data_IF_638794936060
#
_entry.id   IF_638794936060
#
_cell.length_a   1.000
_cell.length_b   1.000
_cell.length_c   1.000
_cell.angle_alpha   90.00
_cell.angle_beta   90.00
_cell.angle_gamma   90.00
#
_symmetry.space_group_name_H-M   'P 1'
#
loop_
_entity.id
_entity.type
_entity.pdbx_description
1 polymer ?
#
# COMPACT_ATOMS: atom_id res chain seq x y z
N UNK A 1 -28.23 -50.31 6.70
CA UNK A 1 -27.09 -50.20 7.54
C UNK A 1 -26.34 -48.52 6.67
N UNK A 2 -26.32 -49.26 5.25
CA UNK A 2 -25.80 -47.93 4.41
C UNK A 2 -26.18 -46.36 4.16
N UNK A 3 -27.77 -46.59 4.81
CA UNK A 3 -28.12 -45.32 4.15
C UNK A 3 -27.71 -44.34 5.55
N UNK A 4 -27.23 -44.59 6.59
CA UNK A 4 -26.49 -43.89 7.82
C UNK A 4 -25.17 -44.00 8.03
N UNK A 5 -24.75 -44.47 7.07
CA UNK A 5 -23.21 -44.24 6.83
C UNK A 5 -22.52 -43.07 6.06
N UNK A 6 -23.72 -42.67 4.99
CA UNK A 6 -23.29 -41.85 4.37
C UNK A 6 -23.41 -40.31 4.87
N UNK A 7 -24.42 -39.94 6.22
CA UNK A 7 -24.12 -38.85 6.56
C UNK A 7 -23.31 -38.35 7.07
N UNK A 8 -22.83 -39.59 7.74
CA UNK A 8 -21.53 -39.37 9.05
C UNK A 8 -20.05 -39.07 8.24
N UNK A 9 -20.28 -40.01 6.70
CA UNK A 9 -19.16 -39.74 5.79
C UNK A 9 -19.05 -38.51 5.82
N UNK A 10 -20.01 -37.50 5.04
CA UNK A 10 -19.99 -36.41 4.98
C UNK A 10 -19.69 -35.28 5.49
N UNK A 11 -20.34 -35.76 6.85
CA UNK A 11 -19.97 -34.49 8.05
C UNK A 11 -18.67 -34.78 8.40
N UNK A 12 -17.49 -36.07 8.83
CA UNK A 12 -16.32 -36.06 8.71
C UNK A 12 -15.51 -35.29 7.83
N UNK A 13 -16.03 -35.77 6.93
CA UNK A 13 -15.12 -35.19 5.18
C UNK A 13 -15.33 -33.50 5.39
N UNK A 14 -16.57 -33.12 5.74
CA UNK A 14 -16.72 -31.36 6.06
C UNK A 14 -16.03 -30.74 7.01
N UNK A 15 -15.97 -31.35 8.38
CA UNK A 15 -15.23 -31.16 9.34
C UNK A 15 -14.16 -31.45 8.82
N UNK A 16 -13.04 -32.18 8.16
CA UNK A 16 -11.65 -32.58 8.13
C UNK A 16 -11.14 -31.50 6.88
N UNK A 17 -12.09 -30.95 6.28
CA UNK A 17 -11.85 -29.87 5.34
C UNK A 17 -11.96 -28.58 6.03
N UNK A 18 -12.60 -28.34 6.75
CA UNK A 18 -13.05 -26.86 7.58
C UNK A 18 -11.62 -27.14 8.22
N UNK A 19 -11.22 -28.01 9.44
CA UNK A 19 -9.95 -27.95 9.93
C UNK A 19 -8.51 -27.63 9.34
N UNK A 20 -8.09 -28.50 7.86
CA UNK A 20 -7.31 -28.26 7.01
C UNK A 20 -7.32 -27.00 6.24
N UNK A 21 -8.41 -26.63 6.20
CA UNK A 21 -8.52 -25.10 5.56
C UNK A 21 -8.07 -23.80 6.86
N UNK A 22 -8.63 -24.20 7.95
CA UNK A 22 -8.31 -22.99 9.07
C UNK A 22 -6.82 -23.38 9.18
N UNK A 23 -6.27 -24.98 9.53
CA UNK A 23 -4.85 -24.71 9.61
C UNK A 23 -3.78 -24.08 8.56
N UNK A 24 -4.29 -23.95 7.03
CA UNK A 24 -3.76 -23.83 6.40
C UNK A 24 -3.69 -22.38 6.15
N UNK A 25 -4.62 -21.60 6.83
CA UNK A 25 -5.17 -20.28 7.04
C UNK A 25 -4.47 -19.57 7.93
N UNK A 26 -4.09 -20.11 8.97
CA UNK A 26 -3.43 -19.90 10.55
C UNK A 26 -1.74 -19.57 10.08
N UNK A 27 -1.26 -20.61 9.23
CA UNK A 27 0.19 -20.99 8.90
C UNK A 27 0.42 -19.60 8.01
N UNK A 28 -0.66 -19.82 6.79
CA UNK A 28 -0.38 -18.62 6.03
C UNK A 28 -0.28 -17.12 6.70
N UNK A 29 -1.20 -16.88 7.53
CA UNK A 29 -1.16 -15.69 7.97
C UNK A 29 -0.11 -15.42 9.55
N UNK A 30 0.48 -16.64 10.04
CA UNK A 30 1.72 -16.37 10.90
C UNK A 30 3.45 -16.56 9.65
N UNK A 31 2.92 -16.76 8.88
CA UNK A 31 4.14 -16.58 7.23
C UNK A 31 3.97 -15.27 7.15
N UNK A 32 2.95 -14.74 6.52
CA UNK A 32 3.08 -13.32 6.50
C UNK A 32 2.92 -12.34 7.38
N UNK A 33 2.95 -12.21 8.85
CA UNK A 33 3.03 -11.95 9.83
C UNK A 33 4.64 -11.84 10.05
N UNK A 34 5.23 -12.51 10.07
CA UNK A 34 7.20 -13.09 9.95
C UNK A 34 7.65 -12.01 8.43
N UNK A 35 7.13 -12.60 7.72
CA UNK A 35 7.32 -11.86 6.50
C UNK A 35 7.48 -10.04 6.71
N UNK A 36 6.20 -9.45 7.46
CA UNK A 36 6.05 -7.94 7.64
C UNK A 36 7.09 -7.69 8.30
N UNK A 37 6.88 -8.38 9.81
CA UNK A 37 8.19 -8.22 10.36
C UNK A 37 9.38 -7.83 10.68
N UNK A 38 10.04 -8.42 9.30
CA UNK A 38 11.06 -8.97 8.83
C UNK A 38 11.52 -7.63 7.78
N UNK A 39 10.04 -7.27 7.16
CA UNK A 39 10.08 -6.25 5.85
C UNK A 39 10.30 -4.98 6.66
N UNK A 40 9.61 -4.51 7.92
CA UNK A 40 9.16 -3.25 8.59
C UNK A 40 10.48 -3.13 9.29
N UNK A 41 11.09 -3.89 10.07
CA UNK A 41 12.57 -3.76 10.55
C UNK A 41 13.26 -3.05 9.78
N UNK A 42 13.59 -3.66 8.63
CA UNK A 42 14.51 -3.35 7.24
C UNK A 42 13.83 -2.28 6.61
N UNK A 43 12.91 -1.70 7.16
CA UNK A 43 12.44 -0.18 6.23
C UNK A 43 12.98 1.17 7.46
N UNK A 44 12.56 0.43 8.84
CA UNK A 44 13.03 1.28 9.68
C UNK A 44 14.26 2.00 9.93
N UNK A 45 14.91 0.73 9.38
CA UNK A 45 16.64 1.16 9.70
C UNK A 45 16.81 2.08 8.12
N UNK A 46 16.56 1.36 7.15
CA UNK A 46 16.82 2.24 5.59
C UNK A 46 16.11 3.96 5.86
N UNK A 47 15.02 3.94 6.46
CA UNK A 47 14.84 5.80 6.44
C UNK A 47 16.32 5.93 7.71
N UNK A 48 17.13 5.75 8.40
CA UNK A 48 17.94 6.33 8.97
C UNK A 48 18.03 5.92 10.51
N UNK A 49 16.89 4.93 11.38
CA UNK A 49 16.71 4.66 12.31
C UNK A 49 17.98 3.98 12.94
N UNK A 50 18.59 4.25 13.88
CA UNK A 50 19.82 3.79 14.31
C UNK A 50 19.77 3.07 15.20
N UNK A 51 18.93 1.63 15.02
CA UNK A 51 18.45 0.11 15.65
C UNK A 51 19.16 -0.67 15.14
N UNK A 52 19.30 -1.85 15.82
CA UNK A 52 20.03 -2.87 15.71
C UNK A 52 18.76 -3.78 15.38
N UNK A 53 18.78 -4.53 14.07
CA UNK A 53 17.31 -5.46 13.31
C UNK A 53 16.70 -5.75 14.72
N UNK A 54 17.01 -6.88 15.38
CA UNK A 54 16.23 -7.77 16.17
C UNK A 54 15.20 -6.31 17.01
N UNK A 55 15.73 -4.97 16.92
CA UNK A 55 15.56 -4.18 18.13
C UNK A 55 13.69 -3.49 17.41
N UNK A 56 14.50 -3.40 15.82
CA UNK A 56 13.35 -2.86 14.95
C UNK A 56 12.05 -3.33 14.69
N UNK A 57 12.41 -5.18 14.90
CA UNK A 57 11.18 -5.59 14.70
C UNK A 57 10.92 -6.00 15.83
N UNK A 58 11.49 -5.76 16.98
CA UNK A 58 11.01 -5.89 18.36
C UNK A 58 9.94 -4.80 18.69
N UNK A 59 10.41 -3.52 18.15
CA UNK A 59 9.11 -2.40 18.25
C UNK A 59 7.85 -2.59 17.38
N UNK A 60 8.18 -2.65 15.87
CA UNK A 60 7.20 -3.32 15.49
C UNK A 60 6.04 -4.50 15.73
N UNK A 61 7.08 -5.75 16.32
CA UNK A 61 5.83 -6.50 16.56
C UNK A 61 4.90 -5.90 18.21
N UNK A 62 5.90 -4.81 18.73
CA UNK A 62 5.35 -4.42 19.95
C UNK A 62 3.98 -3.36 19.42
N UNK A 63 3.96 -2.53 18.31
CA UNK A 63 2.52 -1.73 17.27
C UNK A 63 2.00 -2.24 17.18
N UNK A 64 2.15 -4.29 16.69
CA UNK A 64 1.42 -4.69 16.11
C UNK A 64 0.22 -5.60 17.34
N UNK A 65 1.09 -6.24 18.45
CA UNK A 65 0.24 -6.40 19.09
C UNK A 65 -0.30 -5.99 20.16
N UNK A 66 0.03 -4.37 20.67
CA UNK A 66 -0.98 -3.30 21.12
C UNK A 66 -2.31 -3.15 20.28
N UNK A 67 -2.05 -2.62 18.80
CA UNK A 67 -3.00 -3.13 17.72
C UNK A 67 -4.00 -3.98 17.79
N UNK A 68 -3.85 -5.10 17.71
CA UNK A 68 -4.27 -6.26 17.92
C UNK A 68 -5.05 -6.67 19.33
N UNK A 69 -4.71 -5.78 20.06
CA UNK A 69 -5.46 -6.35 21.34
C UNK A 69 -6.59 -5.21 21.37
N UNK A 70 -5.73 -3.90 20.81
CA UNK A 70 -7.12 -2.59 20.81
C UNK A 70 -8.09 -3.35 20.08
N UNK A 71 -7.90 -3.90 18.56
CA UNK A 71 -9.32 -4.10 17.72
C UNK A 71 -9.78 -5.19 17.99
N UNK A 72 -9.30 -6.30 19.03
CA UNK A 72 -9.94 -6.99 19.07
C UNK A 72 -10.82 -6.84 20.42
N UNK A 73 -10.45 -6.61 21.36
CA UNK A 73 -11.22 -5.87 22.70
C UNK A 73 -11.92 -4.61 22.92
N UNK A 74 -11.86 -4.08 21.83
CA UNK A 74 -12.31 -2.81 22.15
C UNK A 74 -12.83 -1.55 20.72
N UNK A 75 -12.39 -2.59 19.45
CA UNK A 75 -13.14 -1.98 18.06
C UNK A 75 -14.34 -2.60 18.18
N UNK A 76 -15.56 -2.02 17.55
CA UNK A 76 -17.00 -2.42 17.12
C UNK A 76 -16.80 -3.23 16.07
N UNK A 77 -15.91 -3.25 14.72
CA UNK A 77 -15.72 -3.17 13.64
C UNK A 77 -13.85 -2.95 13.16
N UNK A 78 -13.36 -3.65 12.57
CA UNK A 78 -12.02 -4.10 12.00
C UNK A 78 -12.02 -3.07 10.78
N UNK A 79 -12.90 -4.24 9.80
CA UNK A 79 -12.87 -4.05 8.00
C UNK A 79 -12.86 -2.78 7.28
N UNK A 80 -13.86 -2.28 8.02
CA UNK A 80 -14.27 -0.71 7.57
C UNK A 80 -13.38 0.47 7.58
N UNK A 81 -12.45 0.54 9.31
CA UNK A 81 -11.57 1.26 9.15
C UNK A 81 -10.40 0.73 8.77
N UNK A 82 -10.14 -0.29 8.50
CA UNK A 82 -8.49 -0.63 7.57
C UNK A 82 -8.85 -1.07 6.21
N UNK A 83 -10.06 -1.37 5.49
CA UNK A 83 -10.11 -0.63 4.20
C UNK A 83 -9.98 1.17 3.63
N UNK A 84 -10.78 1.80 5.15
CA UNK A 84 -10.67 3.52 4.76
C UNK A 84 -9.10 3.64 4.85
N UNK A 85 -8.26 2.83 5.76
CA UNK A 85 -7.02 3.25 5.55
C UNK A 85 -6.05 2.85 4.03
N UNK A 86 -6.60 1.67 3.77
CA UNK A 86 -6.10 0.98 2.37
C UNK A 86 -6.04 2.07 1.59
N UNK A 87 -7.45 2.43 1.08
CA UNK A 87 -8.11 3.49 -0.03
C UNK A 87 -7.41 5.10 0.47
N UNK A 88 -6.75 4.87 1.59
CA UNK A 88 -5.96 6.55 1.77
C UNK A 88 -5.06 6.37 1.27
N UNK A 89 -4.34 5.16 1.26
CA UNK A 89 -3.02 4.85 1.30
C UNK A 89 -2.70 4.21 -0.35
N UNK A 90 -3.39 3.86 -0.34
CA UNK A 90 -3.89 3.76 -2.23
C UNK A 90 -3.58 4.83 -3.14
N UNK A 91 -3.83 5.56 -2.75
CA UNK A 91 -3.92 6.98 -3.79
C UNK A 91 -2.24 7.46 -3.77
N UNK A 92 -1.64 7.57 -2.82
CA UNK A 92 -0.12 8.11 -3.06
C UNK A 92 0.90 7.14 -3.18
N UNK A 93 0.27 5.95 -3.28
CA UNK A 93 1.77 4.81 -3.55
C UNK A 93 0.69 4.31 -5.07
N UNK A 94 -0.20 5.27 -5.43
CA UNK A 94 -0.66 4.54 -7.12
C UNK A 94 0.23 6.05 -7.93
N UNK A 95 0.41 6.77 -7.37
CA UNK A 95 1.37 8.18 -7.70
C UNK A 95 2.86 7.86 -7.96
N UNK A 96 3.57 7.43 -6.59
CA UNK A 96 4.69 7.12 -6.50
C UNK A 96 5.13 6.11 -7.59
N UNK A 97 4.07 4.83 -7.03
CA UNK A 97 4.76 3.46 -8.65
C UNK A 97 4.41 4.05 -10.21
N UNK A 98 3.90 4.81 -10.56
CA UNK A 98 3.48 5.29 -11.53
C UNK A 98 4.56 6.50 -11.93
N UNK A 99 5.15 7.42 -10.86
CA UNK A 99 6.16 8.09 -11.21
C UNK A 99 7.53 6.80 -11.42
N UNK A 100 7.55 5.99 -10.80
CA UNK A 100 8.96 5.09 -10.51
C UNK A 100 8.33 4.11 -12.22
N UNK A 101 7.47 4.17 -12.98
CA UNK A 101 7.29 3.08 -14.02
C UNK A 101 7.73 4.37 -15.57
N UNK A 102 7.21 5.28 -14.90
CA UNK A 102 7.34 6.54 -15.99
C UNK A 102 9.31 6.78 -15.96
N UNK A 103 10.23 6.84 -14.73
CA UNK A 103 11.28 6.87 -14.49
C UNK A 103 12.04 5.68 -15.26
N UNK A 104 11.84 4.49 -15.32
CA UNK A 104 12.04 3.41 -16.13
C UNK A 104 11.74 3.41 -17.78
N UNK A 105 10.63 3.93 -17.49
CA UNK A 105 10.69 4.26 -19.14
C UNK A 105 11.54 5.19 -19.75
N UNK A 106 11.89 6.18 -19.25
CA UNK A 106 12.28 7.16 -19.54
C UNK A 106 13.80 6.90 -19.68
N UNK A 107 14.25 6.18 -18.90
CA UNK A 107 15.88 5.53 -19.21
C UNK A 107 16.22 4.99 -20.37
N UNK A 108 17.47 5.27 -20.86
CA UNK A 108 18.19 4.82 -22.00
C UNK A 108 19.16 3.86 -21.38
N UNK A 109 19.33 3.77 -19.67
CA UNK A 109 20.82 2.89 -19.22
C UNK A 109 20.29 2.61 -18.09
N UNK A 110 21.15 1.27 -17.51
CA UNK A 110 20.24 1.22 -16.08
C UNK A 110 21.25 1.98 -15.17
N UNK A 111 20.65 1.79 -14.06
CA UNK A 111 21.10 2.64 -13.19
C UNK A 111 22.12 2.04 -12.36
N UNK A 112 23.23 2.96 -12.06
CA UNK A 112 24.38 2.85 -11.59
C UNK A 112 24.59 3.06 -10.07
N UNK A 113 24.60 1.68 -9.73
CA UNK A 113 24.01 0.84 -8.59
C UNK A 113 24.94 1.99 -7.66
N UNK A 114 26.63 2.03 -7.44
CA UNK A 114 26.99 2.91 -6.47
C UNK A 114 26.85 4.14 -6.08
N UNK A 115 25.80 5.05 -7.79
CA UNK A 115 25.45 6.15 -7.37
C UNK A 115 24.13 6.73 -6.78
N UNK A 116 23.42 5.30 -6.83
CA UNK A 116 22.37 5.09 -5.81
C UNK A 116 22.06 5.21 -4.33
N UNK A 117 23.38 4.96 -3.67
CA UNK A 117 23.55 4.83 -2.13
C UNK A 117 24.38 6.14 -2.04
N UNK A 118 24.94 6.99 -2.89
CA UNK A 118 25.65 8.05 -2.58
C UNK A 118 24.57 9.66 -2.47
N UNK A 119 25.20 10.21 -1.68
CA UNK A 119 24.36 11.47 -1.44
C UNK A 119 24.77 12.28 -2.36
N UNK A 120 25.87 12.61 -2.83
CA UNK A 120 26.57 12.98 -3.78
C UNK A 120 27.03 12.80 -4.99
N UNK A 121 25.93 11.30 -5.53
CA UNK A 121 26.15 10.57 -6.30
C UNK A 121 25.32 11.33 -8.11
N UNK A 122 24.91 11.05 -9.11
CA UNK A 122 24.37 11.25 -10.11
C UNK A 122 22.73 11.64 -9.74
N UNK A 123 21.84 11.23 -9.02
CA UNK A 123 20.60 10.93 -8.64
C UNK A 123 20.48 12.18 -7.75
N UNK A 124 21.60 12.36 -7.14
CA UNK A 124 21.26 13.41 -6.00
C UNK A 124 20.24 12.54 -4.55
N UNK A 125 20.28 13.16 -3.54
CA UNK A 125 19.25 13.32 -2.37
C UNK A 125 18.08 12.84 -2.20
N UNK A 126 17.57 14.16 -2.96
CA UNK A 126 16.32 14.52 -3.37
C UNK A 126 15.44 14.53 -4.46
N UNK A 127 14.44 14.15 -5.15
CA UNK A 127 13.96 14.62 -6.33
C UNK A 127 12.41 15.35 -5.86
N UNK A 128 12.88 16.62 -6.49
CA UNK A 128 11.83 17.73 -5.73
C UNK A 128 10.13 17.24 -6.64
N UNK A 129 10.55 16.93 -8.06
CA UNK A 129 9.85 16.72 -9.25
C UNK A 129 8.50 15.50 -8.77
N UNK A 130 9.17 14.61 -8.49
CA UNK A 130 8.72 13.49 -8.29
C UNK A 130 7.98 13.53 -6.71
N UNK A 131 8.18 14.58 -5.52
CA UNK A 131 8.07 14.66 -4.61
C UNK A 131 6.54 15.33 -4.72
N UNK A 132 6.69 17.03 -5.63
CA UNK A 132 5.38 17.51 -6.36
C UNK A 132 4.58 17.20 -7.12
N UNK A 133 5.03 15.95 -7.50
CA UNK A 133 3.98 14.99 -8.34
C UNK A 133 3.16 14.19 -7.24
N UNK A 134 3.87 13.52 -6.45
CA UNK A 134 3.10 12.78 -5.24
C UNK A 134 2.05 13.68 -4.67
N UNK A 135 2.39 14.57 -3.72
CA UNK A 135 1.65 15.71 -3.43
C UNK A 135 0.27 16.04 -4.08
N UNK A 136 0.75 16.58 -5.38
CA UNK A 136 -0.57 17.28 -6.30
C UNK A 136 -1.25 15.76 -6.62
N UNK A 137 -1.19 14.61 -6.55
CA UNK A 137 -1.09 13.57 -7.10
C UNK A 137 -1.97 13.42 -6.28
N UNK A 138 -2.05 12.83 -4.95
CA UNK A 138 -2.54 12.83 -3.53
C UNK A 138 -3.21 13.00 -3.21
N UNK A 139 -3.14 14.55 -3.84
CA UNK A 139 -4.33 15.85 -3.46
C UNK A 139 -5.24 15.56 -4.33
N UNK A 140 -5.34 15.72 -5.79
CA UNK A 140 -6.10 15.68 -7.02
C UNK A 140 -6.88 13.55 -6.44
N UNK A 141 -5.93 12.66 -6.38
CA UNK A 141 -6.62 11.76 -6.22
C UNK A 141 -7.68 11.65 -4.73
N UNK A 142 -7.26 12.05 -3.60
CA UNK A 142 -8.07 12.13 -2.16
C UNK A 142 -9.09 12.26 -2.83
N UNK A 143 -9.01 13.41 -3.42
CA UNK A 143 -10.33 14.53 -3.94
C UNK A 143 -11.74 13.32 -4.71
N UNK A 144 -10.96 12.58 -5.22
CA UNK A 144 -11.91 12.10 -6.45
C UNK A 144 -11.86 10.24 -5.95
N UNK A 145 -11.84 10.13 -4.17
CA UNK A 145 -12.13 8.90 -3.66
C UNK A 145 -13.25 9.07 -2.43
N UNK A 146 -14.11 8.16 -2.63
CA UNK A 146 -14.84 7.72 -1.47
C UNK A 146 -14.90 7.47 -0.17
N UNK A 147 -14.48 7.33 0.53
CA UNK A 147 -13.88 6.96 1.92
C UNK A 147 -14.80 6.99 3.17
N UNK A 148 -16.21 6.79 2.67
CA UNK A 148 -17.09 6.69 4.31
C UNK A 148 -17.11 5.71 5.53
N UNK A 149 -16.01 4.72 5.15
CA UNK A 149 -15.55 3.94 6.03
C UNK A 149 -15.29 3.63 7.75
N UNK A 150 -14.65 5.11 7.86
CA UNK A 150 -14.33 5.26 9.05
C UNK A 150 -14.63 7.24 9.35
N UNK A 151 -15.26 7.84 9.92
CA UNK A 151 -15.33 9.29 10.41
C UNK A 151 -14.47 10.33 10.05
N UNK A 152 -13.35 10.08 10.55
CA UNK A 152 -11.89 10.69 10.36
C UNK A 152 -11.72 11.00 8.70
N UNK A 153 -12.31 9.82 8.09
CA UNK A 153 -12.13 9.70 6.50
C UNK A 153 -13.09 10.52 5.65
N UNK A 154 -13.98 10.78 6.41
CA UNK A 154 -15.22 11.26 5.37
C UNK A 154 -14.67 12.80 4.71
N UNK A 155 -13.41 13.45 5.23
CA UNK A 155 -12.63 14.54 4.43
C UNK A 155 -12.29 14.17 2.82
N UNK A 156 -12.66 13.12 2.28
CA UNK A 156 -12.05 12.93 1.52
C UNK A 156 -13.10 12.51 0.26
N UNK A 157 -13.12 12.55 -1.08
CA UNK A 157 -13.94 13.03 -2.35
C UNK A 157 -14.43 14.55 -2.15
N UNK A 158 -13.80 15.35 -1.83
CA UNK A 158 -14.36 16.96 -2.19
C UNK A 158 -14.33 17.39 -3.34
N UNK A 159 -14.37 16.63 -4.31
CA UNK A 159 -13.79 17.27 -6.05
C UNK A 159 -15.28 16.13 -6.73
N UNK A 160 -15.92 14.90 -5.73
CA UNK A 160 -17.25 13.83 -5.89
C UNK A 160 -18.19 14.96 -6.28
N UNK A 161 -18.71 16.43 -6.11
CA UNK A 161 -19.71 16.94 -6.49
C UNK A 161 -19.87 17.01 -8.31
N UNK A 162 -18.65 16.92 -9.01
CA UNK A 162 -18.77 16.78 -10.40
C UNK A 162 -19.07 15.83 -10.95
N UNK A 163 -18.95 14.57 -10.75
CA UNK A 163 -19.26 13.19 -11.04
C UNK A 163 -20.65 12.58 -9.97
N UNK A 164 -21.22 13.74 -9.44
CA UNK A 164 -22.59 13.05 -8.74
C UNK A 164 -22.64 12.57 -7.16
N UNK A 165 -21.39 13.40 -6.80
CA UNK A 165 -21.09 13.34 -5.35
C UNK A 165 -20.83 11.78 -4.65
N UNK A 166 -20.32 12.11 -3.43
CA UNK A 166 -20.13 10.84 -2.68
C UNK A 166 -21.60 9.79 -3.16
N UNK A 167 -22.67 9.95 -3.10
CA UNK A 167 -23.46 8.45 -3.34
C UNK A 167 -23.91 8.27 -4.42
N UNK A 168 -23.42 8.98 -5.66
CA UNK A 168 -24.08 8.78 -6.88
C UNK A 168 -23.22 7.28 -7.70
N UNK A 169 -23.59 6.68 -8.64
CA UNK A 169 -23.08 5.72 -9.10
C UNK A 169 -21.42 5.62 -9.48
N UNK A 170 -20.68 6.25 -9.82
CA UNK A 170 -19.48 6.72 -10.13
C UNK A 170 -18.54 6.90 -8.39
N UNK A 171 -19.34 6.75 -7.36
CA UNK A 171 -18.65 7.52 -5.36
C UNK A 171 -17.87 5.95 -5.02
N UNK A 172 -17.92 5.59 -5.45
CA UNK A 172 -17.10 4.07 -5.16
C UNK A 172 -16.47 3.30 -6.15
N UNK A 173 -16.45 4.19 -7.40
CA UNK A 173 -15.30 3.53 -8.39
C UNK A 173 -14.02 3.67 -8.18
N UNK A 174 -14.08 4.62 -7.12
CA UNK A 174 -12.10 5.01 -6.60
C UNK A 174 -11.39 5.16 -8.07
N UNK A 175 -12.06 6.34 -8.45
CA UNK A 175 -11.61 7.28 -9.91
C UNK A 175 -10.09 7.86 -9.73
N UNK A 176 -10.30 8.66 -8.30
CA UNK A 176 -9.26 9.20 -7.86
C UNK A 176 -7.59 8.43 -7.88
N UNK A 177 -8.07 6.90 -7.78
CA UNK A 177 -6.55 6.30 -8.15
C UNK A 177 -6.25 6.10 -9.29
N UNK A 178 -6.86 6.42 -10.09
CA UNK A 178 -6.66 6.69 -11.68
C UNK A 178 -6.10 7.87 -12.36
N UNK A 179 -6.97 8.81 -11.64
CA UNK A 179 -6.30 10.38 -11.56
C UNK A 179 -4.92 10.21 -11.07
N UNK A 180 -4.65 9.52 -9.99
CA UNK A 180 -3.15 9.66 -9.32
C UNK A 180 -2.29 8.56 -10.09
N UNK A 181 -2.71 7.77 -10.94
CA UNK A 181 -1.49 6.91 -11.24
C UNK A 181 -0.99 7.81 -12.62
N UNK A 182 -2.33 8.69 -13.78
CA UNK A 182 -2.11 9.48 -14.94
C UNK A 182 -1.13 10.44 -14.30
N UNK A 183 -1.24 11.64 -13.23
CA UNK A 183 -1.03 12.29 -13.00
C UNK A 183 0.94 11.81 -12.47
N UNK A 184 1.02 10.87 -12.27
CA UNK A 184 2.55 11.01 -11.82
C UNK A 184 3.04 10.20 -13.00
N UNK A 185 1.82 9.50 -14.06
CA UNK A 185 3.06 8.52 -15.07
C UNK A 185 3.20 10.00 -16.34
N UNK A 186 2.34 10.42 -16.35
CA UNK A 186 2.66 12.20 -17.15
C UNK A 186 3.17 12.86 -17.31
N UNK A 187 2.85 13.45 -15.61
CA UNK A 187 3.59 14.41 -15.02
C UNK A 187 5.09 13.92 -15.03
N UNK A 188 5.70 12.97 -14.81
CA UNK A 188 6.92 13.07 -14.90
C UNK A 188 7.43 12.44 -15.79
N UNK A 189 6.65 11.83 -17.09
CA UNK A 189 7.17 11.68 -18.60
C UNK A 189 7.28 13.05 -18.94
N UNK A 190 6.85 14.37 -18.65
CA UNK A 190 6.91 15.55 -19.51
C UNK A 190 7.78 16.22 -18.48
N UNK A 191 7.96 16.11 -17.24
CA UNK A 191 8.36 17.14 -16.39
C UNK A 191 10.32 16.44 -16.24
N UNK A 192 9.86 15.32 -15.96
CA UNK A 192 11.23 14.14 -14.99
C UNK A 192 12.59 14.15 -16.35
N UNK A 193 12.00 14.32 -17.89
CA UNK A 193 13.39 14.20 -18.91
C UNK A 193 14.56 14.64 -18.92
N UNK A 194 14.67 16.15 -18.63
CA UNK A 194 15.34 17.06 -18.37
C UNK A 194 16.51 16.27 -17.55
N UNK A 195 15.91 16.20 -16.31
CA UNK A 195 17.03 15.30 -14.96
C UNK A 195 17.23 14.23 -15.46
N UNK A 196 16.93 13.25 -15.71
CA UNK A 196 17.23 11.51 -16.68
C UNK A 196 17.97 12.13 -17.79
N UNK A 197 18.15 13.02 -18.51
CA UNK A 197 18.92 13.31 -19.72
C UNK A 197 20.36 13.99 -19.25
N UNK A 198 20.05 14.51 -18.06
CA UNK A 198 21.42 15.33 -17.37
C UNK A 198 22.30 13.66 -16.45
N UNK A 199 21.19 12.76 -15.90
CA UNK A 199 21.78 12.02 -15.08
C UNK A 199 22.53 11.04 -16.12
N UNK A 200 21.98 10.55 -17.28
CA UNK A 200 23.13 9.78 -18.21
C UNK A 200 23.63 10.03 -19.19
N UNK A 201 24.28 11.82 -19.06
CA UNK A 201 24.99 12.48 -19.59
C UNK A 201 26.57 11.91 -19.78
N UNK A 202 27.21 11.28 -18.49
CA UNK A 202 27.87 10.45 -18.16
C UNK A 202 28.19 9.37 -18.32
#
# INVERSE_FOLDING_TARGET
>A
METLLEPLGYAFFQKGLIVASLSGAILGLIGGAILDLYSSGLTLISIGVKVRRPVAAAIDGTIMLFGTIYIVWFATDFFAPFQGFLITLGVPVAVWSSIFVADVVLRKRDYVEADLFSETGRYGRVNPIAIALVAIGSIVGWGFVTNTFAGWLNWQGYFMGAIGGKEGQWAYANVGVIFALLIGFFGYLLLGRSRIKEQERD
#
